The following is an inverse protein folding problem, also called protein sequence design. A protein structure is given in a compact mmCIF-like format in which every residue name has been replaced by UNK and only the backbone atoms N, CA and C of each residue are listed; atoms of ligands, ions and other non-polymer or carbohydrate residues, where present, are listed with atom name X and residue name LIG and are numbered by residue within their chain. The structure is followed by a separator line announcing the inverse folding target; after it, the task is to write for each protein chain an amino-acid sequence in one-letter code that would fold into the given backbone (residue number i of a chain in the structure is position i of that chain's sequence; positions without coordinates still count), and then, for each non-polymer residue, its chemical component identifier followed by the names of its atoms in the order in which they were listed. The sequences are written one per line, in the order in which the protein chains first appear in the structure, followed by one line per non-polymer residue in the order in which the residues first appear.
data_IF_560450348141
#
_entry.id   IF_560450348141
#
_cell.length_a   1.000
_cell.length_b   1.000
_cell.length_c   1.000
_cell.angle_alpha   90.00
_cell.angle_beta   90.00
_cell.angle_gamma   90.00
#
_symmetry.space_group_name_H-M   'P 1'
#
loop_
_entity.id
_entity.type
_entity.pdbx_description
1 polymer ?
#
# COMPACT_ATOMS: atom_id res chain seq x y z
N UNK A 1 15.42 8.80 14.50
CA UNK A 1 15.04 9.87 13.74
C UNK A 1 13.29 8.71 13.62
N UNK A 2 12.49 10.05 13.44
CA UNK A 2 10.83 9.65 13.54
C UNK A 2 10.40 9.44 12.09
N UNK A 3 9.66 7.90 11.85
CA UNK A 3 8.66 8.28 11.14
C UNK A 3 7.23 8.26 11.17
N UNK A 4 6.48 9.08 10.93
CA UNK A 4 5.18 8.88 10.91
C UNK A 4 4.34 8.31 9.72
N UNK A 5 3.56 6.90 9.92
CA UNK A 5 2.61 6.67 9.07
C UNK A 5 1.80 7.33 8.65
N UNK A 6 0.67 7.96 7.46
CA UNK A 6 -0.13 8.47 7.71
C UNK A 6 -1.40 7.29 6.70
N UNK A 7 -1.56 6.13 7.84
CA UNK A 7 -2.03 5.20 7.30
C UNK A 7 -2.63 4.33 7.87
N UNK A 8 -4.32 3.80 7.85
CA UNK A 8 -3.98 2.61 9.22
C UNK A 8 -4.29 1.55 8.78
N UNK A 9 -3.56 1.21 7.79
CA UNK A 9 -2.97 -0.30 7.05
C UNK A 9 -2.12 -0.98 8.12
N UNK A 10 -3.04 -2.39 8.63
CA UNK A 10 -1.95 -3.53 9.28
C UNK A 10 -0.92 -3.81 8.61
N UNK A 11 -1.09 -3.99 7.22
CA UNK A 11 -0.25 -4.78 6.42
C UNK A 11 1.26 -3.31 6.68
N UNK A 12 1.17 -2.22 6.18
CA UNK A 12 1.79 -1.60 5.90
C UNK A 12 2.57 -1.38 7.05
N UNK A 13 2.25 -1.12 8.49
CA UNK A 13 2.84 -0.94 9.98
C UNK A 13 3.62 -2.51 9.88
N UNK A 14 2.93 -3.41 9.98
CA UNK A 14 3.60 -4.55 9.72
C UNK A 14 5.33 -5.04 8.87
N UNK A 15 5.09 -3.98 7.79
CA UNK A 15 5.98 -3.98 6.95
C UNK A 15 7.07 -3.27 7.11
N UNK A 16 7.03 -2.30 7.96
CA UNK A 16 8.10 -1.25 8.78
C UNK A 16 8.32 -2.17 9.63
N UNK A 17 7.78 -2.98 10.96
CA UNK A 17 7.91 -3.04 12.06
C UNK A 17 8.59 -4.17 11.66
N UNK A 18 8.94 -5.18 10.29
CA UNK A 18 9.38 -6.26 9.82
C UNK A 18 11.02 -5.77 9.46
N UNK A 19 11.34 -4.41 9.25
CA UNK A 19 12.43 -3.78 9.12
C UNK A 19 12.83 -3.32 9.92
N UNK A 20 12.92 -3.00 11.12
CA UNK A 20 13.25 -2.30 12.38
C UNK A 20 12.63 -1.13 12.46
N UNK A 21 11.40 -0.48 12.36
CA UNK A 21 11.01 0.59 12.29
C UNK A 21 9.88 0.51 12.87
N UNK A 22 9.46 1.46 13.98
CA UNK A 22 8.06 1.54 15.09
C UNK A 22 7.74 2.87 14.36
N UNK A 23 6.80 2.95 13.42
CA UNK A 23 6.06 4.26 12.79
C UNK A 23 5.34 4.83 13.97
N UNK A 24 5.01 6.07 14.23
CA UNK A 24 3.57 7.09 14.41
C UNK A 24 2.82 7.02 13.91
N UNK A 25 1.65 5.94 14.20
CA UNK A 25 0.35 6.28 13.12
C UNK A 25 -0.51 7.26 13.54
N UNK A 26 -0.80 7.77 12.16
CA UNK A 26 -1.80 9.11 11.91
C UNK A 26 -2.62 8.71 10.71
N UNK A 27 -3.83 8.52 11.06
CA UNK A 27 -5.34 8.77 10.46
C UNK A 27 -5.10 10.03 9.79
N UNK A 28 -5.30 9.61 8.44
CA UNK A 28 -5.41 10.73 7.36
C UNK A 28 -6.96 11.24 7.09
N UNK A 29 -8.02 10.55 7.60
CA UNK A 29 -9.45 11.25 7.35
C UNK A 29 -9.87 11.40 5.68
N UNK A 30 -9.17 11.12 4.50
CA UNK A 30 -8.94 11.60 3.41
C UNK A 30 -10.04 10.70 3.26
N UNK A 31 -10.99 11.49 2.26
CA UNK A 31 -12.01 10.99 1.44
C UNK A 31 -11.43 10.56 0.02
N UNK A 32 -11.11 9.14 -0.22
CA UNK A 32 -10.51 9.23 -1.51
C UNK A 32 -11.44 8.82 -2.56
N UNK A 33 -12.77 8.73 -2.67
CA UNK A 33 -13.53 8.26 -3.30
C UNK A 33 -14.07 9.90 -4.21
N UNK A 34 -14.10 11.10 -3.07
CA UNK A 34 -14.40 12.55 -3.46
C UNK A 34 -12.87 13.02 -4.18
N UNK A 35 -11.79 12.40 -3.62
CA UNK A 35 -10.66 13.45 -3.83
C UNK A 35 -9.77 12.45 -6.01
N UNK A 36 -10.67 11.17 -5.65
CA UNK A 36 -10.05 10.58 -7.10
C UNK A 36 -11.47 11.06 -8.32
N UNK A 37 -12.25 11.69 -7.73
CA UNK A 37 -14.04 11.76 -8.47
C UNK A 37 -13.58 13.77 -8.83
N UNK A 38 -13.16 14.18 -8.04
CA UNK A 38 -12.46 15.87 -8.59
C UNK A 38 -11.34 15.46 -9.23
N UNK A 39 -10.17 14.73 -9.28
CA UNK A 39 -9.00 14.79 -10.26
C UNK A 39 -9.50 14.36 -11.64
N UNK A 40 -10.24 13.63 -12.15
CA UNK A 40 -10.72 13.51 -13.04
C UNK A 40 -10.47 11.88 -13.47
N UNK A 41 -10.32 11.45 -14.64
CA UNK A 41 -9.40 10.09 -15.25
C UNK A 41 -8.01 10.26 -14.71
N UNK A 42 -7.77 9.69 -14.00
CA UNK A 42 -6.28 9.28 -13.69
C UNK A 42 -5.85 7.81 -14.01
N UNK A 43 -4.83 6.74 -14.89
CA UNK A 43 -4.37 6.40 -14.47
C UNK A 43 -4.01 5.64 -12.80
N UNK A 44 -3.85 4.24 -13.06
CA UNK A 44 -3.91 3.21 -11.51
C UNK A 44 -2.45 3.73 -11.32
N UNK A 45 -1.67 4.11 -11.52
CA UNK A 45 -0.62 4.83 -10.96
C UNK A 45 -0.49 6.43 -10.34
N UNK A 46 -0.83 6.90 -11.43
CA UNK A 46 -1.37 8.39 -10.68
C UNK A 46 -2.29 8.72 -9.64
N UNK A 47 -3.45 8.00 -9.51
CA UNK A 47 -4.76 7.62 -8.44
C UNK A 47 -3.84 7.27 -7.24
N UNK A 48 -2.87 5.80 -7.28
CA UNK A 48 -2.06 5.59 -5.98
C UNK A 48 -1.43 6.56 -5.70
N UNK A 49 -0.71 7.70 -6.21
CA UNK A 49 0.33 8.49 -5.56
C UNK A 49 -0.37 10.04 -5.44
N UNK A 50 -1.52 10.00 -5.96
CA UNK A 50 -2.60 11.17 -5.59
C UNK A 50 -2.83 10.76 -4.17
N UNK A 51 -3.49 10.08 -3.99
CA UNK A 51 -4.17 9.07 -3.22
C UNK A 51 -2.86 9.21 -1.77
N UNK A 52 -1.96 8.53 -2.12
CA UNK A 52 -0.68 8.94 -1.23
C UNK A 52 -0.08 10.10 -0.61
N UNK A 53 0.19 10.74 -1.54
CA UNK A 53 -0.06 12.36 -0.72
C UNK A 53 -0.92 13.36 -0.50
N UNK A 54 -2.19 13.11 -0.95
CA UNK A 54 -3.23 13.70 -0.03
C UNK A 54 -3.30 13.08 1.61
N UNK A 55 -3.29 11.67 1.55
CA UNK A 55 -2.94 11.25 2.90
C UNK A 55 -1.41 11.57 3.73
N UNK A 56 -0.77 11.65 2.79
CA UNK A 56 0.27 12.52 3.97
C UNK A 56 0.46 14.33 4.18
N UNK A 57 0.06 14.82 3.05
CA UNK A 57 -0.75 15.82 3.49
C UNK A 57 -1.62 16.82 4.56
N UNK A 58 -2.36 15.33 4.62
CA UNK A 58 -3.54 15.81 5.44
C UNK A 58 -3.46 15.22 7.18
N UNK A 59 -2.03 14.79 7.52
CA UNK A 59 -2.30 14.77 9.07
C UNK A 59 -0.69 15.69 9.10
N UNK A 60 -0.25 16.53 8.13
CA UNK A 60 1.36 17.54 8.24
C UNK A 60 0.41 18.73 9.85
N UNK A 61 1.16 18.87 10.76
CA UNK A 61 1.25 19.66 11.90
C UNK A 61 2.45 19.91 12.82
N UNK A 62 2.58 21.35 13.04
CA UNK A 62 3.77 22.01 13.83
C UNK A 62 4.26 20.56 15.08
N UNK A 63 3.54 19.64 15.83
CA UNK A 63 3.83 19.19 16.81
C UNK A 63 4.77 18.15 16.24
N UNK A 64 4.86 17.61 14.25
CA UNK A 64 5.64 16.79 14.00
C UNK A 64 6.96 17.21 13.85
N UNK A 65 7.72 16.33 14.33
CA UNK A 65 9.43 16.24 13.99
C UNK A 65 10.28 14.93 13.66
N UNK A 66 9.79 14.93 11.94
CA UNK A 66 10.55 13.56 11.27
C UNK A 66 9.48 13.66 10.12
N UNK A 67 9.68 12.57 9.72
CA UNK A 67 9.48 12.39 8.18
C UNK A 67 8.00 11.63 8.07
N UNK A 68 7.05 12.75 7.16
CA UNK A 68 5.50 11.99 7.22
C UNK A 68 5.30 10.63 5.75
N UNK A 69 5.24 9.41 5.44
CA UNK A 69 4.84 8.70 4.81
C UNK A 69 3.21 8.45 4.38
N UNK A 70 2.45 8.64 3.60
CA UNK A 70 1.22 8.24 2.82
C UNK A 70 1.80 7.47 1.90
N UNK A 71 0.49 6.34 2.02
CA UNK A 71 0.54 5.39 0.98
C UNK A 71 -0.83 4.83 0.51
N UNK A 72 -0.93 4.56 -0.83
CA UNK A 72 -2.13 4.20 -1.45
C UNK A 72 -2.03 2.94 -1.59
N UNK A 73 -3.06 1.66 -2.23
CA UNK A 73 -2.57 0.61 -3.07
C UNK A 73 -3.72 0.40 -4.00
N UNK A 74 -3.35 0.20 -5.28
CA UNK A 74 -4.58 -0.62 -6.32
C UNK A 74 -4.30 -1.89 -6.86
N UNK A 75 -5.09 -2.31 -7.33
CA UNK A 75 -4.69 -3.86 -7.80
C UNK A 75 -5.64 -3.58 -9.02
N UNK A 76 -5.36 -3.96 -10.49
CA UNK A 76 -5.31 -3.48 -11.58
C UNK A 76 -5.64 -4.98 -12.37
N UNK A 77 -6.31 -5.55 -13.54
CA UNK A 77 -6.90 -6.54 -14.51
C UNK A 77 -7.36 -5.89 -15.41
N UNK A 78 -6.73 -6.66 -16.53
CA UNK A 78 -7.19 -5.64 -18.00
C UNK A 78 -7.39 -4.50 -17.53
N UNK A 79 -6.78 -3.04 -17.20
CA UNK A 79 -6.92 -2.03 -17.34
C UNK A 79 -8.24 -1.54 -16.19
N UNK A 80 -8.70 -2.55 -15.19
CA UNK A 80 -9.90 -1.82 -14.26
C UNK A 80 -9.21 -2.26 -13.30
N UNK A 81 -9.50 -1.10 -12.21
CA UNK A 81 -8.86 -0.88 -11.10
C UNK A 81 -9.72 -2.01 -9.73
N UNK A 82 -9.32 -2.43 -9.25
CA UNK A 82 -10.04 -3.33 -7.97
C UNK A 82 -9.47 -2.91 -6.69
N UNK A 83 -10.22 -2.28 -5.99
CA UNK A 83 -9.95 -2.02 -4.20
C UNK A 83 -10.40 -3.19 -3.79
N UNK A 84 -10.85 -2.37 -2.29
CA UNK A 84 -11.25 -3.54 -1.39
C UNK A 84 -12.78 -4.17 -1.73
N UNK A 85 -12.88 -5.30 -1.97
CA UNK A 85 -14.26 -5.95 -1.93
C UNK A 85 -15.41 -5.28 -0.78
N UNK A 86 -15.25 -5.33 0.40
CA UNK A 86 -16.08 -5.21 1.24
C UNK A 86 -17.06 -6.29 1.59
N UNK A 87 -17.85 -7.06 0.41
CA UNK A 87 -19.06 -8.06 0.27
C UNK A 87 -18.29 -9.10 -0.26
N UNK A 88 -18.44 -10.32 0.85
CA UNK A 88 -18.01 -11.89 0.00
C UNK A 88 -18.54 -12.17 -1.34
N UNK A 89 -19.53 -11.98 -1.73
CA UNK A 89 -20.03 -11.74 -3.12
C UNK A 89 -19.14 -11.44 -4.10
N UNK A 90 -18.60 -9.79 -3.92
CA UNK A 90 -17.74 -9.39 -4.90
C UNK A 90 -16.51 -9.75 -4.93
N UNK A 91 -16.19 -10.19 -3.61
CA UNK A 91 -14.39 -11.09 -3.48
C UNK A 91 -14.91 -12.20 -4.48
N UNK A 92 -15.60 -13.12 -4.37
CA UNK A 92 -16.29 -14.17 -4.85
C UNK A 92 -16.25 -13.86 -6.53
N UNK A 93 -16.75 -12.87 -6.83
CA UNK A 93 -16.93 -12.45 -8.18
C UNK A 93 -15.00 -12.28 -8.88
N UNK A 94 -14.82 -11.46 -8.10
CA UNK A 94 -13.45 -10.97 -8.72
C UNK A 94 -12.42 -12.19 -8.46
N UNK A 95 -12.21 -12.95 -7.49
CA UNK A 95 -11.72 -14.33 -7.43
C UNK A 95 -11.88 -15.27 -8.75
N UNK A 96 -12.84 -15.47 -9.54
CA UNK A 96 -13.30 -16.16 -10.52
C UNK A 96 -12.83 -15.13 -12.26
N UNK A 97 -12.65 -14.34 -11.58
CA UNK A 97 -11.94 -13.15 -13.18
C UNK A 97 -10.85 -13.20 -13.03
N UNK A 98 -9.99 -13.35 -11.83
CA UNK A 98 -8.59 -13.87 -11.45
C UNK A 98 -7.47 -14.81 -11.32
N UNK A 99 -8.22 -15.86 -11.53
CA UNK A 99 -7.85 -17.19 -10.79
C UNK A 99 -7.27 -17.88 -12.46
N UNK A 100 -5.78 -18.00 -12.19
CA UNK A 100 -5.08 -18.51 -13.40
C UNK A 100 -4.77 -17.23 -14.04
N UNK A 101 -4.66 -15.98 -13.89
CA UNK A 101 -4.68 -14.98 -14.81
C UNK A 101 -3.41 -14.32 -14.36
N UNK A 102 -2.63 -13.14 -14.44
CA UNK A 102 -1.90 -12.19 -13.87
C UNK A 102 -2.21 -10.93 -14.12
N UNK A 103 -2.36 -10.36 -13.11
CA UNK A 103 -2.80 -8.84 -12.76
C UNK A 103 -1.74 -7.85 -12.20
N UNK A 104 -1.54 -6.63 -11.76
CA UNK A 104 -0.50 -5.20 -11.61
C UNK A 104 -0.84 -4.83 -10.42
N UNK A 105 -0.25 -4.81 -9.59
CA UNK A 105 -0.74 -3.87 -8.35
C UNK A 105 0.52 -2.82 -8.53
N UNK A 106 -0.36 -2.06 -7.91
CA UNK A 106 0.18 -0.35 -7.76
C UNK A 106 0.52 0.05 -6.26
N UNK A 107 1.78 0.45 -5.64
CA UNK A 107 1.70 1.01 -4.31
C UNK A 107 2.38 2.53 -4.84
N UNK A 108 1.57 3.37 -4.28
CA UNK A 108 2.08 5.32 -4.47
C UNK A 108 2.27 5.25 -2.55
N UNK A 109 3.91 5.86 -2.72
CA UNK A 109 4.46 6.68 -1.30
C UNK A 109 4.63 8.14 -1.44
N UNK A 110 4.54 9.01 -0.57
CA UNK A 110 4.93 10.18 -0.53
C UNK A 110 5.26 10.34 0.58
N UNK A 111 6.42 10.79 0.58
CA UNK A 111 7.35 11.44 1.91
C UNK A 111 7.13 12.83 1.83
N UNK A 112 7.61 13.48 3.12
CA UNK A 112 7.55 14.87 3.41
C UNK A 112 8.66 14.71 4.38
N UNK A 113 9.23 15.63 4.16
CA UNK A 113 10.23 16.16 5.18
C UNK A 113 9.50 17.32 6.35
N UNK A 114 9.74 16.30 7.84
CA UNK A 114 9.10 17.56 8.36
C UNK A 114 9.91 17.81 9.68
N UNK A 115 11.14 17.15 9.38
CA UNK A 115 12.18 17.74 10.61
C UNK A 115 11.90 19.32 11.12
N UNK A 116 12.35 19.25 12.61
CA UNK A 116 12.28 20.69 12.97
C UNK A 116 10.90 20.92 13.20
N UNK A 117 9.71 20.83 12.94
CA UNK A 117 8.73 21.32 13.19
C UNK A 117 8.11 21.90 11.67
N UNK A 118 8.86 21.86 10.56
CA UNK A 118 8.52 22.73 9.73
C UNK A 118 8.45 21.79 8.08
N UNK A 119 7.55 22.38 7.49
CA UNK A 119 7.29 21.41 6.44
C UNK A 119 8.25 21.99 5.12
N UNK A 120 8.89 21.00 5.16
CA UNK A 120 9.82 21.04 4.00
C UNK A 120 9.52 20.14 2.22
N UNK A 121 10.72 19.65 2.05
CA UNK A 121 10.39 19.17 0.68
C UNK A 121 10.13 18.10 0.80
N UNK A 122 9.13 17.75 -0.58
CA UNK A 122 8.52 16.37 -0.46
C UNK A 122 8.72 15.62 -1.72
N UNK A 123 8.46 14.42 -1.71
CA UNK A 123 9.34 13.77 -2.95
C UNK A 123 7.80 12.03 -2.98
N UNK A 124 7.64 11.66 -4.30
CA UNK A 124 7.07 10.73 -4.31
C UNK A 124 6.81 9.80 -5.37
N UNK A 125 6.64 8.21 -5.71
CA UNK A 125 6.59 7.12 -6.28
C UNK A 125 5.59 6.30 -6.13
N UNK A 126 5.72 5.09 -7.08
CA UNK A 126 5.25 4.50 -7.28
C UNK A 126 5.97 2.79 -7.90
N UNK A 127 5.67 1.96 -6.90
CA UNK A 127 6.36 0.61 -7.34
C UNK A 127 4.95 -0.09 -7.94
N UNK A 128 5.20 -0.74 -8.68
CA UNK A 128 4.27 -1.53 -9.51
C UNK A 128 4.70 -3.11 -9.60
N UNK A 129 4.44 -4.03 -9.70
CA UNK A 129 4.14 -5.46 -9.40
C UNK A 129 3.43 -5.78 -9.79
N UNK A 130 3.85 -7.09 -10.99
CA UNK A 130 3.00 -8.39 -11.41
C UNK A 130 2.67 -9.64 -10.58
N UNK A 131 1.64 -9.67 -10.45
CA UNK A 131 0.64 -10.81 -9.17
C UNK A 131 0.41 -12.05 -10.45
N UNK A 132 0.81 -12.61 -10.41
CA UNK A 132 0.18 -14.46 -11.04
C UNK A 132 -0.75 -15.15 -10.06
N UNK A 133 -2.05 -15.46 -10.62
CA UNK A 133 -2.64 -16.47 -9.38
C UNK A 133 -2.62 -18.10 -9.77
N UNK A 134 -2.34 -18.56 -8.94
CA UNK A 134 -3.17 -20.23 -9.25
C UNK A 134 -4.48 -20.21 -9.94
N UNK A 135 -4.29 -21.11 -10.68
CA UNK A 135 -5.80 -21.89 -11.16
C UNK A 135 -6.25 -22.28 -9.65
N UNK A 136 -7.13 -21.60 -8.70
CA UNK A 136 -7.59 -21.72 -7.53
C UNK A 136 -8.97 -22.57 -8.08
N UNK A 137 -9.57 -23.60 -6.98
CA UNK A 137 -10.29 -24.40 -7.57
C UNK A 137 -11.73 -23.43 -6.64
N UNK A 138 -13.33 -23.19 -7.12
CA UNK A 138 -14.31 -22.61 -6.55
C UNK A 138 -13.88 -23.12 -4.66
N UNK A 139 -14.46 -23.90 -3.93
CA UNK A 139 -14.14 -24.42 -3.05
C UNK A 139 -12.86 -24.08 -2.20
N UNK A 140 -12.07 -24.08 -2.71
CA UNK A 140 -10.95 -23.40 -2.04
C UNK A 140 -10.90 -21.39 -2.36
N UNK A 141 -11.51 -21.37 -3.37
CA UNK A 141 -11.87 -19.34 -3.27
C UNK A 141 -13.58 -19.37 -2.29
N UNK A 142 -14.05 -20.45 -1.83
CA UNK A 142 -15.72 -19.99 -0.92
C UNK A 142 -14.74 -20.05 0.05
N UNK A 143 -13.58 -21.26 1.19
CA UNK A 143 -12.82 -21.36 1.77
C UNK A 143 -12.00 -20.00 2.25
N UNK A 144 -11.97 -19.62 1.33
CA UNK A 144 -10.60 -18.36 1.59
C UNK A 144 -11.40 -16.70 1.76
N UNK A 145 -12.60 -17.00 1.11
CA UNK A 145 -13.61 -16.01 1.12
C UNK A 145 -14.26 -15.59 2.80
N UNK A 146 -14.29 -17.12 3.06
CA UNK A 146 -15.07 -17.47 4.45
C UNK A 146 -13.94 -16.88 5.60
N UNK A 147 -12.98 -16.59 5.53
CA UNK A 147 -11.75 -16.34 6.44
C UNK A 147 -12.05 -14.48 6.43
N UNK A 148 -12.67 -14.59 5.49
CA UNK A 148 -12.80 -13.10 5.90
C UNK A 148 -11.59 -12.06 5.41
N UNK A 149 -10.66 -12.41 5.33
CA UNK A 149 -9.44 -11.73 5.07
C UNK A 149 -9.56 -11.04 3.61
N UNK A 150 -9.79 -11.60 2.46
CA UNK A 150 -9.81 -10.83 1.04
C UNK A 150 -10.90 -9.60 1.24
N UNK A 151 -11.56 -9.72 2.28
CA UNK A 151 -12.53 -8.35 2.11
C UNK A 151 -11.92 -6.99 2.61
N UNK A 152 -10.82 -7.06 3.29
CA UNK A 152 -10.26 -5.99 3.46
C UNK A 152 -9.28 -5.40 2.86
N UNK A 153 -8.32 -6.04 1.56
CA UNK A 153 -6.96 -5.66 0.71
C UNK A 153 -7.86 -5.60 -0.13
N UNK A 154 -6.86 -4.55 -1.33
CA UNK A 154 -7.01 -4.12 -2.39
C UNK A 154 -7.02 -5.85 -3.55
N UNK A 155 -7.58 -5.88 -4.36
CA UNK A 155 -7.67 -6.59 -5.18
C UNK A 155 -7.75 -8.53 -4.78
N UNK A 156 -8.65 -7.98 -3.39
CA UNK A 156 -9.26 -9.18 -2.65
C UNK A 156 -7.83 -10.61 -2.39
N UNK A 157 -6.87 -10.47 -2.43
CA UNK A 157 -5.87 -11.24 -2.13
C UNK A 157 -4.55 -10.53 -1.10
N UNK A 158 -4.24 -11.51 -0.37
CA UNK A 158 -2.49 -11.31 0.05
C UNK A 158 -1.54 -12.29 -0.03
N UNK A 159 -0.56 -11.89 0.08
CA UNK A 159 0.48 -12.73 -0.23
C UNK A 159 1.59 -13.39 0.66
N UNK A 160 1.71 -12.72 1.86
CA UNK A 160 2.23 -13.11 3.27
C UNK A 160 1.28 -13.36 4.52
N UNK A 161 -0.19 -13.45 3.79
CA UNK A 161 -0.91 -14.53 4.62
C UNK A 161 -1.62 -16.18 4.12
N UNK A 162 -2.98 -15.84 4.30
CA UNK A 162 -3.95 -17.16 4.08
C UNK A 162 -3.64 -17.23 2.49
N UNK A 163 -4.01 -16.15 1.89
CA UNK A 163 -4.06 -16.31 0.29
C UNK A 163 -2.52 -16.40 -0.45
N UNK A 164 -1.28 -16.45 0.71
CA UNK A 164 -0.34 -16.92 -0.17
C UNK A 164 -0.22 -17.76 -1.05
N UNK A 165 -0.69 -19.18 -0.93
CA UNK A 165 -0.55 -20.62 -1.72
C UNK A 165 -1.37 -19.79 -3.07
N UNK A 166 -2.67 -19.18 -3.07
CA UNK A 166 -3.19 -19.10 -4.44
C UNK A 166 -1.79 -18.05 -5.43
N UNK A 167 -1.47 -17.69 -4.61
CA UNK A 167 -0.10 -16.78 -5.98
C UNK A 167 1.22 -17.57 -6.16
N UNK A 168 0.85 -17.75 -7.72
CA UNK A 168 2.10 -18.75 -8.33
C UNK A 168 3.07 -17.97 -8.37
N UNK A 169 3.18 -16.49 -8.93
CA UNK A 169 4.49 -15.70 -9.27
C UNK A 169 4.06 -14.18 -8.78
N UNK A 170 5.42 -13.91 -8.29
CA UNK A 170 5.61 -12.23 -8.06
C UNK A 170 7.10 -11.64 -8.66
N UNK A 171 6.31 -10.44 -9.54
CA UNK A 171 7.37 -10.03 -10.50
C UNK A 171 7.96 -8.68 -10.12
N UNK A 172 8.67 -8.32 -9.52
CA UNK A 172 9.16 -7.01 -8.93
C UNK A 172 9.48 -7.02 -7.12
N UNK A 173 8.09 -6.16 -6.50
CA UNK A 173 8.91 -5.90 -5.17
C UNK A 173 7.68 -6.45 -4.51
N UNK A 174 7.94 -7.39 -3.90
CA UNK A 174 6.77 -8.61 -2.92
C UNK A 174 6.41 -7.53 -1.62
N UNK A 175 7.32 -6.41 -1.05
CA UNK A 175 6.80 -5.58 -0.22
C UNK A 175 5.42 -4.68 -1.14
N UNK A 176 5.80 -4.19 -1.86
CA UNK A 176 4.92 -3.16 -2.38
C UNK A 176 3.69 -3.80 -2.88
N UNK A 177 3.92 -5.58 -2.84
CA UNK A 177 2.22 -6.26 -3.27
C UNK A 177 1.92 -5.97 -2.14
N UNK A 178 2.49 -6.00 -0.91
CA UNK A 178 1.70 -6.04 0.69
C UNK A 178 1.25 -4.51 0.83
N UNK A 179 1.76 -3.55 0.50
CA UNK A 179 0.75 -2.41 0.46
C UNK A 179 1.99 -1.01 0.44
N UNK A 180 3.87 -1.67 0.77
CA UNK A 180 4.82 -1.02 1.36
C UNK A 180 5.93 -0.84 0.78
N UNK A 181 6.60 -0.32 -0.48
CA UNK A 181 7.36 -0.86 -0.71
C UNK A 181 8.72 -0.23 -0.26
N UNK A 182 9.32 -0.98 0.49
CA UNK A 182 10.72 -0.63 1.53
C UNK A 182 11.78 -0.05 0.40
N UNK A 183 12.35 -0.46 -0.77
CA UNK A 183 13.06 -0.08 -1.78
C UNK A 183 12.70 1.47 -1.74
N UNK A 184 11.44 1.67 -2.25
CA UNK A 184 11.66 3.16 -2.45
C UNK A 184 11.02 3.56 -1.76
N UNK A 185 10.97 3.46 -0.50
CA UNK A 185 10.87 4.68 0.75
C UNK A 185 12.30 4.46 0.61
N UNK A 186 13.30 3.97 0.88
CA UNK A 186 15.20 3.85 0.94
C UNK A 186 15.30 5.09 -0.05
N UNK A 187 14.97 4.86 -1.74
CA UNK A 187 15.45 5.63 -2.60
C UNK A 187 14.69 7.09 -2.14
N UNK A 188 13.54 7.10 -1.74
CA UNK A 188 12.76 8.41 -1.77
C UNK A 188 13.70 9.48 -0.07
N UNK A 189 14.04 8.58 0.31
CA UNK A 189 14.75 9.22 1.41
C UNK A 189 16.46 9.40 1.05
N UNK A 190 16.70 9.43 0.24
CA UNK A 190 18.36 9.69 -0.14
C UNK A 190 18.19 10.59 -0.17
N UNK A 191 17.09 11.75 -1.02
CA UNK A 191 17.82 13.27 -1.19
C UNK A 191 17.60 13.97 -0.04
N UNK A 192 17.21 13.51 0.75
CA UNK A 192 17.43 13.95 2.47
C UNK A 192 18.78 13.50 3.51
N UNK A 193 19.92 12.76 2.85
CA UNK A 193 20.71 12.64 3.22
C UNK A 193 20.87 11.73 5.10
N UNK A 194 19.46 11.02 4.57
CA UNK A 194 18.75 9.96 5.58
C UNK A 194 19.39 8.54 5.21
N UNK A 195 20.35 8.11 6.46
CA UNK A 195 20.73 6.67 6.20
C UNK A 195 19.69 5.83 6.49
N UNK A 196 19.73 4.88 6.04
CA UNK A 196 18.22 3.90 6.36
C UNK A 196 18.49 3.31 7.71
N UNK A 197 19.94 2.76 8.44
CA UNK A 197 19.72 2.49 10.21
C UNK A 197 19.95 3.72 10.67
N UNK A 198 19.27 5.22 10.63
CA UNK A 198 19.14 5.97 11.67
C UNK A 198 17.43 6.03 11.97
N UNK A 199 16.75 5.02 11.06
CA UNK A 199 15.32 4.97 10.92
C UNK A 199 15.12 3.75 12.35
N UNK A 200 15.96 3.07 12.17
CA UNK A 200 15.88 1.81 13.22
C UNK A 200 15.49 2.37 14.61
N UNK A 201 14.69 1.90 15.30
CA UNK A 201 13.99 2.46 16.61
C UNK A 201 13.05 1.05 17.09
N UNK A 202 13.11 -0.01 16.49
CA UNK A 202 12.65 -1.35 17.02
C UNK A 202 13.77 -2.42 17.51
N UNK A 203 13.72 -3.20 18.19
CA UNK A 203 14.49 -4.40 18.77
C UNK A 203 13.44 -5.33 17.54
N UNK A 204 14.47 -6.47 16.89
CA UNK A 204 13.48 -7.29 16.04
C UNK A 204 14.01 -8.76 17.20
#
# INVERSE_FOLDING_TARGET
MRLYLASTSPARLATLRAVGIEPVLLASNVDEEAAVASAGPLTPTEMVLLLARLKAEAVVDPAIDGFILGGDSAFELDGVVYGKPHLPSVARERWMLQRGREGQLHSGHWLIDHRGGVLGDARGGVSSSFVRFADVTEPEIDAYIATGEPLKVAGAFTIDSLGAPFISEVRGDPHAVVGLSVALLRTLLQPFDVSWPSLWNRTL
#
